data_IF_346347428926
#
_entry.id   IF_346347428926
#
_cell.length_a   1.000
_cell.length_b   1.000
_cell.length_c   1.000
_cell.angle_alpha   90.00
_cell.angle_beta   90.00
_cell.angle_gamma   90.00
#
_symmetry.space_group_name_H-M   'P 1'
#
loop_
_entity.id
_entity.type
_entity.pdbx_description
1 polymer ?
#
# COMPACT_ATOMS: atom_id res chain seq x y z
N UNK A 1 -46.31 -23.25 41.22
CA UNK A 1 -45.50 -23.33 39.81
C UNK A 1 -44.51 -23.61 40.37
N UNK A 2 -43.97 -24.91 40.27
CA UNK A 2 -42.51 -25.10 41.03
C UNK A 2 -42.01 -25.44 39.92
N UNK A 3 -41.24 -24.54 39.39
CA UNK A 3 -39.76 -24.21 38.33
C UNK A 3 -39.01 -25.35 38.83
N UNK A 4 -38.60 -26.30 38.22
CA UNK A 4 -37.64 -27.32 38.74
C UNK A 4 -36.20 -26.93 39.14
N UNK A 5 -35.46 -27.11 39.94
CA UNK A 5 -34.37 -26.55 39.68
C UNK A 5 -33.13 -27.31 38.92
N UNK A 6 -33.55 -28.03 38.96
CA UNK A 6 -33.21 -29.00 37.23
C UNK A 6 -33.18 -27.75 36.22
N UNK A 7 -34.33 -26.93 35.95
CA UNK A 7 -34.43 -26.36 34.61
C UNK A 7 -33.77 -25.17 34.85
N UNK A 8 -33.46 -24.65 36.01
CA UNK A 8 -32.75 -23.28 36.26
C UNK A 8 -31.23 -23.91 35.89
N UNK A 9 -30.61 -25.18 36.57
CA UNK A 9 -29.14 -25.54 36.42
C UNK A 9 -29.12 -26.06 34.67
N UNK A 10 -29.78 -26.28 34.05
CA UNK A 10 -30.19 -26.21 32.12
C UNK A 10 -29.92 -25.09 31.73
N UNK A 11 -30.29 -24.23 32.38
CA UNK A 11 -30.40 -22.95 31.36
C UNK A 11 -29.15 -22.07 32.09
N UNK A 12 -28.31 -22.11 33.06
CA UNK A 12 -27.20 -21.92 33.33
C UNK A 12 -26.09 -22.47 32.24
N UNK A 13 -25.96 -23.94 32.07
CA UNK A 13 -24.84 -24.44 31.56
C UNK A 13 -24.85 -23.93 30.20
N UNK A 14 -26.51 -24.08 29.34
CA UNK A 14 -26.59 -23.08 28.23
C UNK A 14 -26.30 -21.61 27.71
N UNK A 15 -26.30 -20.78 29.30
CA UNK A 15 -25.65 -19.58 28.76
C UNK A 15 -24.34 -19.75 28.97
N UNK A 16 -23.85 -20.39 29.50
CA UNK A 16 -22.33 -20.64 29.63
C UNK A 16 -21.89 -20.81 27.99
N UNK A 17 -22.67 -22.01 27.89
CA UNK A 17 -21.94 -22.33 26.38
C UNK A 17 -21.94 -21.76 25.67
N UNK A 18 -23.56 -20.86 25.63
CA UNK A 18 -23.60 -19.41 24.33
C UNK A 18 -22.47 -18.74 24.90
N UNK A 19 -21.96 -18.08 26.01
CA UNK A 19 -21.09 -17.23 26.44
C UNK A 19 -20.08 -17.58 25.91
N UNK A 20 -19.60 -18.91 25.66
CA UNK A 20 -18.33 -19.62 25.81
C UNK A 20 -17.90 -18.74 24.17
N UNK A 21 -19.36 -19.60 23.07
CA UNK A 21 -18.92 -19.50 21.85
C UNK A 21 -19.22 -18.26 21.52
N UNK A 22 -19.97 -17.15 21.54
CA UNK A 22 -19.69 -15.92 21.07
C UNK A 22 -18.37 -14.95 21.87
N UNK A 23 -17.89 -15.80 23.00
CA UNK A 23 -16.58 -15.18 22.93
C UNK A 23 -15.01 -15.95 22.26
N UNK A 24 -15.28 -17.01 21.79
CA UNK A 24 -14.43 -17.87 20.95
C UNK A 24 -14.64 -16.97 19.66
N UNK A 25 -15.51 -16.92 19.09
CA UNK A 25 -16.13 -16.49 18.16
C UNK A 25 -15.44 -14.31 17.76
N UNK A 26 -15.67 -13.85 18.92
CA UNK A 26 -15.34 -12.69 18.99
C UNK A 26 -13.72 -12.49 18.90
N UNK A 27 -13.08 -13.90 19.58
CA UNK A 27 -11.11 -13.79 19.82
C UNK A 27 -10.82 -14.15 18.46
N UNK A 28 -11.39 -15.26 17.64
CA UNK A 28 -11.24 -15.16 16.65
C UNK A 28 -11.44 -14.45 15.43
N UNK A 29 -12.27 -13.72 15.19
CA UNK A 29 -12.67 -12.66 14.28
C UNK A 29 -11.53 -11.43 14.96
N UNK A 30 -11.76 -11.09 16.41
CA UNK A 30 -10.44 -10.11 16.45
C UNK A 30 -9.18 -10.03 15.94
N UNK A 31 -8.42 -11.47 16.20
CA UNK A 31 -7.15 -12.49 15.77
C UNK A 31 -6.87 -12.29 14.30
N UNK A 32 -8.08 -12.30 13.07
CA UNK A 32 -7.83 -12.07 12.34
C UNK A 32 -7.58 -10.60 11.35
N UNK A 33 -8.67 -9.95 12.56
CA UNK A 33 -8.92 -8.65 11.74
C UNK A 33 -7.48 -8.08 12.55
N UNK A 34 -6.70 -8.35 14.01
CA UNK A 34 -5.39 -7.69 14.21
C UNK A 34 -4.71 -8.38 13.28
N UNK A 35 -4.67 -9.66 12.50
CA UNK A 35 -3.45 -10.03 11.27
C UNK A 35 -3.36 -9.08 9.95
N UNK A 36 -5.21 -8.82 9.72
CA UNK A 36 -5.41 -8.16 8.37
C UNK A 36 -4.85 -6.77 8.58
N UNK A 37 -4.80 -6.27 9.45
CA UNK A 37 -4.33 -4.63 10.03
C UNK A 37 -3.38 -4.68 9.88
N UNK A 38 -2.39 -5.51 10.67
CA UNK A 38 -0.73 -6.05 10.21
C UNK A 38 -0.32 -5.48 9.25
N UNK A 39 -0.76 -6.73 8.21
CA UNK A 39 -0.61 -7.01 6.68
C UNK A 39 -1.02 -5.98 6.04
N UNK A 40 -2.39 -4.84 6.50
CA UNK A 40 -1.88 -3.42 6.02
C UNK A 40 -1.18 -2.65 6.17
N UNK A 41 -0.74 -2.55 7.54
CA UNK A 41 0.36 -1.27 7.99
C UNK A 41 1.35 -1.47 7.70
N UNK A 42 1.82 -2.99 7.41
CA UNK A 42 2.99 -2.76 6.70
C UNK A 42 3.32 -2.81 5.22
N UNK A 43 2.05 -3.07 4.61
CA UNK A 43 1.80 -2.34 3.38
C UNK A 43 2.33 -1.24 3.21
N UNK A 44 1.21 -0.42 3.69
CA UNK A 44 0.85 1.28 4.32
C UNK A 44 2.31 1.83 4.14
N UNK A 45 3.25 1.34 5.44
CA UNK A 45 4.68 2.27 5.62
C UNK A 45 5.03 2.19 4.48
N UNK A 46 5.45 1.17 3.29
CA UNK A 46 6.55 1.40 2.38
C UNK A 46 5.54 2.15 0.75
N UNK A 47 4.42 2.24 0.72
CA UNK A 47 3.95 3.19 0.04
C UNK A 47 3.27 4.07 0.97
N UNK A 48 3.22 4.55 1.49
CA UNK A 48 3.20 5.82 2.68
C UNK A 48 4.45 6.52 2.41
N UNK A 49 5.82 5.83 2.06
CA UNK A 49 6.71 6.83 1.98
C UNK A 49 6.83 7.16 0.50
N UNK A 50 6.26 6.93 -0.34
CA UNK A 50 6.38 6.90 -1.68
C UNK A 50 5.07 8.14 -2.32
N UNK A 51 4.21 7.86 -1.42
CA UNK A 51 3.07 8.62 -1.64
C UNK A 51 3.51 10.09 -0.62
N UNK A 52 3.73 10.16 0.16
CA UNK A 52 4.34 11.31 0.97
C UNK A 52 4.25 12.68 0.27
N UNK A 53 4.58 12.83 -0.24
CA UNK A 53 5.23 13.99 -1.28
C UNK A 53 3.31 14.82 -1.83
N UNK A 54 2.74 13.33 -2.19
CA UNK A 54 1.32 13.52 -2.43
C UNK A 54 0.74 14.14 -1.70
N UNK A 55 0.20 13.30 -0.44
CA UNK A 55 0.17 13.02 1.02
C UNK A 55 -0.20 14.89 1.37
N UNK A 56 0.97 15.60 1.70
CA UNK A 56 1.17 16.69 1.83
C UNK A 56 0.92 17.97 0.78
N UNK A 57 0.99 17.53 -0.33
CA UNK A 57 0.29 18.23 -1.43
C UNK A 57 -0.69 18.66 -1.23
N UNK A 58 -1.59 17.13 -1.17
CA UNK A 58 -3.29 17.23 -0.72
C UNK A 58 -3.81 18.01 0.36
N UNK A 59 -2.85 17.69 1.64
CA UNK A 59 -3.33 18.62 2.81
C UNK A 59 -3.12 20.07 2.19
N UNK A 60 -1.76 20.13 1.96
CA UNK A 60 -1.58 21.62 1.81
C UNK A 60 -2.69 22.04 0.77
N UNK A 61 -2.98 21.18 -0.56
CA UNK A 61 -4.09 22.43 -1.25
C UNK A 61 -5.49 22.29 -0.63
N UNK A 62 -5.82 21.41 0.13
CA UNK A 62 -7.21 21.74 1.10
C UNK A 62 -7.31 22.91 1.92
N UNK A 63 -5.97 23.00 2.23
CA UNK A 63 -5.87 24.33 3.39
C UNK A 63 -5.55 25.68 2.82
N UNK A 64 -5.42 25.56 1.56
CA UNK A 64 -4.96 26.88 0.63
C UNK A 64 -6.44 26.68 0.03
N UNK A 65 -6.79 26.02 -0.23
CA UNK A 65 -8.76 26.13 -0.65
C UNK A 65 -9.34 26.55 0.32
N UNK A 66 -9.49 26.09 1.66
CA UNK A 66 -10.25 26.40 2.52
C UNK A 66 -10.06 27.84 3.13
N UNK A 67 -8.73 28.52 2.71
CA UNK A 67 -8.05 29.66 3.08
C UNK A 67 -7.72 30.93 2.10
N UNK A 68 -8.52 30.60 0.98
CA UNK A 68 -7.91 30.85 0.03
C UNK A 68 -7.53 32.56 -0.31
N UNK A 69 -8.74 32.97 0.52
CA UNK A 69 -9.00 34.65 0.13
C UNK A 69 -7.54 35.22 1.35
N UNK A 70 -7.44 34.43 2.98
CA UNK A 70 -6.24 34.74 4.16
C UNK A 70 -4.90 35.07 3.29
N UNK A 71 -4.44 33.43 2.23
CA UNK A 71 -3.70 33.10 1.49
C UNK A 71 -3.00 33.47 0.51
N UNK A 72 -3.86 34.10 -0.32
CA UNK A 72 -4.01 35.11 -1.70
C UNK A 72 -3.18 36.34 -1.07
N UNK A 73 -3.46 37.23 0.14
CA UNK A 73 -3.46 38.29 0.65
C UNK A 73 -1.60 38.45 1.02
N UNK A 74 -1.10 38.55 -0.07
CA UNK A 74 0.41 38.77 0.22
C UNK A 74 0.69 40.20 0.28
N UNK A 75 0.91 40.33 1.25
CA UNK A 75 1.70 41.42 2.04
C UNK A 75 3.32 41.36 2.39
N UNK A 76 4.40 41.44 1.12
CA UNK A 76 5.31 41.34 1.42
C UNK A 76 6.43 41.59 2.36
N UNK A 77 5.74 43.17 3.12
CA UNK A 77 6.67 44.02 3.40
C UNK A 77 6.39 44.30 5.05
N UNK A 78 5.27 43.87 5.18
CA UNK A 78 4.87 44.54 6.88
C UNK A 78 3.59 43.86 7.54
N UNK A 79 3.07 42.81 6.70
CA UNK A 79 1.98 42.02 7.28
C UNK A 79 1.89 40.56 6.78
N UNK A 80 3.51 40.24 6.43
CA UNK A 80 3.46 38.87 6.52
C UNK A 80 3.18 37.82 7.61
N UNK A 81 2.28 36.85 6.62
CA UNK A 81 1.42 35.96 7.94
C UNK A 81 2.07 34.61 7.80
N UNK A 82 2.06 33.63 8.79
CA UNK A 82 1.83 32.24 8.43
C UNK A 82 0.60 31.70 7.49
N UNK A 83 -0.23 32.26 7.16
CA UNK A 83 -1.41 32.21 6.17
C UNK A 83 -0.60 32.14 4.57
N UNK A 84 0.27 33.29 4.63
CA UNK A 84 1.14 33.43 2.90
C UNK A 84 2.23 32.59 2.85
N UNK A 85 2.98 32.56 4.50
CA UNK A 85 4.37 31.22 4.11
C UNK A 85 3.77 30.08 3.28
N UNK A 86 2.29 29.67 3.95
CA UNK A 86 1.79 28.40 4.02
C UNK A 86 1.61 28.27 1.82
N UNK A 87 0.94 29.52 1.87
CA UNK A 87 0.80 29.34 0.07
C UNK A 87 1.86 29.42 -0.55
N UNK A 88 3.25 30.41 -0.07
CA UNK A 88 4.12 30.40 -0.66
C UNK A 88 4.87 28.78 -0.86
N UNK A 89 4.76 28.20 0.39
CA UNK A 89 4.99 26.49 0.74
C UNK A 89 4.26 25.52 -0.29
N UNK A 90 3.02 25.52 -0.32
CA UNK A 90 2.09 25.20 -1.02
C UNK A 90 2.57 25.05 -3.06
N UNK A 91 3.24 26.83 -3.26
CA UNK A 91 3.49 27.31 -4.38
C UNK A 91 4.85 26.04 -4.69
N UNK A 92 5.35 26.54 -3.72
CA UNK A 92 6.84 25.35 -4.06
C UNK A 92 6.64 24.19 -4.34
N UNK A 93 6.12 23.41 -3.26
CA UNK A 93 5.29 22.44 -3.75
C UNK A 93 5.17 21.90 -4.76
N UNK A 94 4.35 22.72 -5.67
CA UNK A 94 3.46 22.88 -6.66
C UNK A 94 4.85 22.79 -7.97
N UNK A 95 5.46 23.75 -8.09
CA UNK A 95 6.51 23.73 -8.50
C UNK A 95 8.18 22.64 -8.60
N UNK A 96 7.63 22.38 -7.46
CA UNK A 96 8.94 20.79 -6.95
C UNK A 96 9.13 19.96 -8.36
N UNK A 97 7.63 19.58 -8.46
CA UNK A 97 7.61 18.06 -9.27
C UNK A 97 8.02 18.62 -11.11
N UNK A 98 7.95 20.06 -11.43
CA UNK A 98 8.71 20.49 -12.29
C UNK A 98 9.88 20.46 -12.89
N UNK A 99 10.30 20.59 -11.65
CA UNK A 99 12.23 20.74 -11.31
C UNK A 99 13.07 19.68 -11.70
N UNK A 100 11.94 18.64 -11.08
CA UNK A 100 12.03 16.83 -11.43
C UNK A 100 12.44 16.57 -12.83
N UNK A 101 10.87 17.11 -13.44
CA UNK A 101 10.54 16.81 -15.01
C UNK A 101 11.30 17.70 -15.62
N UNK A 102 12.24 18.64 -15.15
CA UNK A 102 13.42 19.34 -16.07
C UNK A 102 14.03 18.34 -16.86
N UNK A 103 14.25 16.92 -16.62
CA UNK A 103 14.44 15.46 -17.13
C UNK A 103 13.72 15.34 -18.32
N UNK A 104 13.60 16.53 -19.08
CA UNK A 104 12.69 16.77 -19.87
C UNK A 104 13.73 17.13 -21.30
N UNK A 105 14.51 16.82 -20.89
CA UNK A 105 15.89 16.92 -21.89
C UNK A 105 16.50 15.45 -21.95
N UNK A 106 16.48 14.60 -21.83
CA UNK A 106 16.88 13.55 -22.14
C UNK A 106 16.73 11.69 -21.74
N UNK A 107 16.40 11.79 -20.23
CA UNK A 107 16.09 10.52 -19.94
C UNK A 107 14.92 10.06 -19.23
N UNK A 108 14.34 9.08 -19.82
CA UNK A 108 12.88 9.09 -19.01
C UNK A 108 13.06 7.90 -17.70
N UNK A 109 12.54 8.65 -16.51
CA UNK A 109 12.39 7.71 -15.23
C UNK A 109 11.64 6.48 -15.53
N UNK A 110 10.67 6.13 -16.69
CA UNK A 110 10.25 5.16 -16.97
C UNK A 110 11.25 4.12 -17.50
N UNK A 111 12.11 4.05 -17.45
CA UNK A 111 13.32 2.81 -18.13
C UNK A 111 13.29 1.58 -17.26
N UNK A 112 13.43 2.36 -15.57
CA UNK A 112 13.61 1.75 -14.55
C UNK A 112 12.52 0.37 -13.71
N UNK A 113 11.34 0.68 -14.70
CA UNK A 113 10.29 -0.33 -13.91
C UNK A 113 10.10 -1.34 -15.92
N UNK A 114 10.78 -0.86 -17.11
CA UNK A 114 10.91 -1.34 -18.07
C UNK A 114 11.71 -2.39 -18.12
N UNK A 115 13.10 -2.24 -17.72
CA UNK A 115 14.30 -2.98 -17.79
C UNK A 115 14.00 -4.01 -16.54
N UNK A 116 13.17 -4.16 -15.58
CA UNK A 116 13.32 -4.93 -15.02
C UNK A 116 12.26 -6.09 -15.44
N UNK A 117 11.20 -5.38 -15.96
CA UNK A 117 10.26 -6.57 -16.81
C UNK A 117 10.81 -7.79 -18.34
N UNK A 118 11.80 -6.31 -18.64
CA UNK A 118 12.51 -7.26 -19.82
C UNK A 118 13.68 -8.02 -19.45
N UNK A 119 14.31 -7.74 -18.31
CA UNK A 119 15.25 -8.79 -17.22
C UNK A 119 14.79 -9.91 -16.93
N UNK A 120 13.73 -10.06 -16.29
CA UNK A 120 12.76 -11.47 -15.52
C UNK A 120 11.72 -11.74 -17.17
N UNK A 121 11.61 -11.39 -17.81
CA UNK A 121 11.01 -12.05 -19.58
C UNK A 121 12.03 -12.66 -20.21
N UNK A 122 13.44 -11.76 -20.05
CA UNK A 122 14.64 -12.46 -21.46
C UNK A 122 15.42 -13.67 -20.31
N UNK A 123 15.18 -13.63 -18.21
CA UNK A 123 15.94 -14.48 -17.89
C UNK A 123 14.92 -16.05 -18.26
N UNK A 124 13.78 -16.05 -18.18
CA UNK A 124 12.49 -17.02 -18.31
C UNK A 124 12.45 -17.63 -19.73
N UNK A 125 12.75 -16.93 -20.92
CA UNK A 125 12.73 -17.10 -22.46
C UNK A 125 14.24 -17.81 -22.34
N UNK A 126 15.33 -17.31 -21.51
CA UNK A 126 16.68 -18.04 -21.82
C UNK A 126 16.63 -19.48 -21.57
N UNK A 127 15.92 -19.76 -19.55
CA UNK A 127 15.89 -20.81 -18.99
C UNK A 127 15.00 -21.97 -20.16
N UNK A 128 14.12 -21.42 -20.78
CA UNK A 128 13.24 -22.44 -21.54
C UNK A 128 13.92 -22.80 -22.84
N UNK A 129 14.56 -21.87 -23.63
CA UNK A 129 15.74 -22.10 -24.37
C UNK A 129 16.88 -23.47 -23.91
N UNK A 130 17.33 -23.51 -22.95
CA UNK A 130 18.37 -24.35 -22.42
C UNK A 130 17.60 -25.81 -22.12
N UNK A 131 16.67 -25.49 -21.24
CA UNK A 131 15.98 -26.35 -21.50
C UNK A 131 15.79 -27.63 -22.17
N UNK A 132 14.66 -26.85 -23.24
CA UNK A 132 14.93 -27.35 -24.52
C UNK A 132 16.35 -27.77 -25.30
N UNK A 133 17.05 -27.49 -25.46
CA UNK A 133 18.48 -27.57 -26.06
C UNK A 133 18.74 -29.31 -25.11
N UNK A 134 18.76 -29.05 -24.08
CA UNK A 134 19.25 -30.25 -22.92
C UNK A 134 17.95 -31.30 -23.08
N UNK A 135 17.09 -31.38 -23.62
CA UNK A 135 16.07 -32.46 -23.92
C UNK A 135 16.28 -33.06 -25.16
N UNK A 136 16.74 -32.50 -26.26
CA UNK A 136 16.97 -32.55 -27.58
C UNK A 136 18.32 -33.71 -27.76
N UNK A 137 19.65 -32.58 -27.09
CA UNK A 137 20.46 -33.44 -26.50
C UNK A 137 20.36 -34.97 -25.58
N UNK A 138 19.31 -35.27 -24.82
CA UNK A 138 19.01 -36.25 -24.33
C UNK A 138 18.21 -37.23 -25.33
N UNK A 139 17.47 -36.73 -25.93
CA UNK A 139 16.69 -37.79 -26.63
C UNK A 139 17.65 -38.21 -28.21
N UNK A 140 18.63 -37.64 -28.74
CA UNK A 140 19.88 -38.02 -29.07
C UNK A 140 20.66 -38.59 -28.72
N UNK A 141 20.90 -38.38 -27.53
CA UNK A 141 21.79 -39.86 -26.76
C UNK A 141 21.78 -41.29 -26.73
N UNK A 142 20.15 -41.07 -26.72
CA UNK A 142 18.92 -42.15 -26.37
C UNK A 142 19.07 -42.72 -27.67
N UNK A 143 19.22 -42.00 -28.73
CA UNK A 143 18.95 -42.46 -29.89
C UNK A 143 19.88 -43.31 -30.33
N UNK A 144 20.91 -43.03 -30.35
CA UNK A 144 22.80 -43.53 -30.57
C UNK A 144 22.59 -44.65 -29.56
N UNK A 145 22.38 -44.80 -28.64
CA UNK A 145 22.38 -46.13 -27.94
C UNK A 145 21.60 -47.39 -28.12
N UNK A 146 20.37 -47.39 -28.95
CA UNK A 146 19.79 -48.31 -29.87
C UNK A 146 20.70 -49.16 -30.89
#
# INVERSE_FOLDING_TARGET
>A
MDISITTYLLSLLAALAIGCLIGYCLHSGLKELKNKLKAIGSNFRYKLVDYWFILILALSSVFVFCHFNECIALSFTEKFNGMNLIFLFWLALLLFPMFESFEGFGISIKKRKYDKEKEAITSDFHAQILNAQIKKEQERKEAEHE
#
